data_IF_573831031809
#
_entry.id   IF_573831031809
#
_cell.length_a   1.000
_cell.length_b   1.000
_cell.length_c   1.000
_cell.angle_alpha   90.00
_cell.angle_beta   90.00
_cell.angle_gamma   90.00
#
_symmetry.space_group_name_H-M   'P 1'
#
loop_
_entity.id
_entity.type
_entity.pdbx_description
1 polymer ?
#
# COMPACT_ATOMS: atom_id res chain seq x y z
N UNK A 1 5.08 18.39 1.62
CA UNK A 1 5.59 19.12 0.85
C UNK A 1 6.55 18.54 -0.31
N UNK A 2 6.11 19.14 -1.21
CA UNK A 2 6.63 19.32 -2.48
C UNK A 2 7.92 20.45 -2.95
N UNK A 3 8.83 20.39 -4.04
CA UNK A 3 9.87 21.36 -4.11
C UNK A 3 10.20 21.25 -5.29
N UNK A 4 10.19 22.82 -5.42
CA UNK A 4 10.37 22.86 -6.75
C UNK A 4 9.03 24.32 -7.39
N UNK A 5 8.47 24.60 -8.84
CA UNK A 5 7.37 24.77 -9.16
C UNK A 5 6.47 24.39 -8.99
N UNK A 6 5.11 25.31 -8.66
CA UNK A 6 4.19 25.07 -8.65
C UNK A 6 3.17 25.72 -9.71
N UNK A 7 2.83 24.85 -10.74
CA UNK A 7 1.96 24.81 -11.90
C UNK A 7 0.78 25.60 -11.46
N UNK A 8 -0.05 24.97 -10.91
CA UNK A 8 -1.58 25.18 -11.26
C UNK A 8 -1.85 25.63 -9.92
N UNK A 9 -2.87 26.13 -9.61
CA UNK A 9 -3.88 27.22 -8.68
C UNK A 9 -5.02 27.17 -9.18
N UNK A 10 -6.06 27.26 -8.05
CA UNK A 10 -7.89 27.35 -8.56
C UNK A 10 -8.02 26.38 -9.42
N UNK A 11 -7.99 25.13 -9.67
CA UNK A 11 -8.32 24.61 -10.37
C UNK A 11 -10.02 23.88 -9.62
N UNK A 12 -10.87 23.75 -10.83
CA UNK A 12 -12.06 23.61 -10.93
C UNK A 12 -12.48 22.65 -11.87
N UNK A 13 -12.32 21.72 -11.97
CA UNK A 13 -13.01 21.00 -12.64
C UNK A 13 -14.74 20.60 -12.75
N UNK A 14 -15.36 19.94 -14.01
CA UNK A 14 -16.52 19.91 -13.47
C UNK A 14 -16.61 18.50 -13.86
N UNK A 15 -15.48 17.57 -13.63
CA UNK A 15 -15.89 16.38 -13.53
C UNK A 15 -15.81 14.89 -14.88
N UNK A 16 -15.60 15.56 -16.22
CA UNK A 16 -15.72 14.81 -17.18
C UNK A 16 -14.58 15.22 -18.18
N UNK A 17 -13.44 16.15 -17.96
CA UNK A 17 -12.46 16.56 -18.24
C UNK A 17 -11.49 15.12 -18.25
N UNK A 18 -10.58 14.93 -19.52
CA UNK A 18 -9.75 13.69 -19.45
C UNK A 18 -8.81 13.58 -18.88
N UNK A 19 -8.63 14.59 -18.67
CA UNK A 19 -7.30 14.99 -17.92
C UNK A 19 -6.90 16.26 -17.20
N UNK A 20 -6.29 16.72 -15.90
CA UNK A 20 -6.54 17.44 -14.98
C UNK A 20 -5.84 18.94 -15.87
N UNK A 21 -4.85 19.20 -16.49
CA UNK A 21 -4.43 20.30 -17.04
C UNK A 21 -5.91 20.57 -17.99
N UNK A 22 -7.03 19.98 -18.42
CA UNK A 22 -8.01 20.59 -18.92
C UNK A 22 -8.97 21.19 -18.04
N UNK A 23 -9.41 21.39 -17.42
CA UNK A 23 -9.86 21.71 -15.92
C UNK A 23 -9.32 23.35 -16.08
N UNK A 24 -11.03 24.59 -15.77
CA UNK A 24 -10.56 25.41 -15.80
C UNK A 24 -9.60 25.76 -14.52
N UNK A 25 -8.30 26.93 -14.29
CA UNK A 25 -7.10 26.91 -13.62
C UNK A 25 -6.99 28.48 -13.88
N UNK A 26 -5.95 28.79 -12.83
CA UNK A 26 -5.42 30.33 -13.41
C UNK A 26 -4.25 30.22 -14.37
N UNK A 27 -3.76 31.10 -14.84
CA UNK A 27 -2.72 30.78 -16.12
C UNK A 27 -1.34 29.98 -14.97
N UNK A 28 -1.16 28.64 -16.29
CA UNK A 28 0.16 27.81 -15.77
C UNK A 28 1.44 28.54 -15.01
N UNK A 29 2.07 28.16 -13.97
CA UNK A 29 3.08 28.94 -12.95
C UNK A 29 2.58 30.07 -12.19
N UNK A 30 0.96 30.91 -12.45
CA UNK A 30 0.60 31.94 -11.95
C UNK A 30 -0.14 31.67 -10.69
N UNK A 31 0.48 31.35 -9.58
CA UNK A 31 0.14 31.23 -7.77
C UNK A 31 0.15 32.06 -6.41
N UNK A 32 -0.15 32.51 -5.79
CA UNK A 32 0.18 32.83 -4.43
C UNK A 32 0.30 31.25 -3.82
N UNK A 33 0.28 29.85 -3.91
CA UNK A 33 0.26 28.60 -2.93
C UNK A 33 2.00 28.87 -2.86
N UNK A 34 2.13 28.12 -1.66
CA UNK A 34 3.66 27.38 -0.74
C UNK A 34 3.12 25.90 -1.11
N UNK A 35 4.09 25.11 -1.15
CA UNK A 35 4.17 24.11 -0.40
C UNK A 35 3.84 22.98 0.71
N UNK A 36 2.82 23.64 1.43
CA UNK A 36 2.27 23.75 2.62
C UNK A 36 0.96 23.27 2.23
N UNK A 37 0.33 23.94 0.58
CA UNK A 37 -0.81 23.94 0.16
C UNK A 37 -1.15 22.72 -1.05
N UNK A 38 0.53 22.09 -0.83
CA UNK A 38 0.31 20.92 -2.07
C UNK A 38 -1.35 20.25 -1.98
N UNK A 39 -1.77 20.14 -2.87
CA UNK A 39 -2.60 19.66 -2.87
C UNK A 39 -2.64 17.70 -3.53
N UNK A 40 -3.02 16.65 -3.14
CA UNK A 40 -2.96 15.18 -2.89
C UNK A 40 -3.89 14.45 -3.45
N UNK A 41 -4.20 13.59 -3.78
CA UNK A 41 -5.42 12.63 -4.09
C UNK A 41 -5.38 11.39 -3.72
N UNK A 42 -6.21 10.83 -3.26
CA UNK A 42 -6.27 9.20 -3.02
C UNK A 42 -7.86 8.47 -3.75
N UNK A 43 -7.06 7.81 -4.63
CA UNK A 43 -8.19 7.07 -5.89
C UNK A 43 -9.05 6.18 -4.86
N UNK A 44 -10.52 5.72 -5.52
CA UNK A 44 -11.18 4.77 -5.22
C UNK A 44 -10.52 3.84 -6.06
N UNK A 45 -9.35 2.91 -5.44
CA UNK A 45 -8.51 1.97 -6.66
C UNK A 45 -7.20 1.93 -6.04
N UNK A 46 -6.63 2.18 -5.26
CA UNK A 46 -5.55 2.15 -4.43
C UNK A 46 -5.47 1.00 -3.02
N UNK A 47 -6.42 -0.08 -3.23
CA UNK A 47 -6.75 -0.91 -2.20
C UNK A 47 -5.85 -2.32 -3.27
N UNK A 48 -5.27 -2.79 -1.93
CA UNK A 48 -4.09 -3.16 -2.14
C UNK A 48 -2.62 -3.05 -2.50
N UNK A 49 -2.61 -1.64 -1.75
CA UNK A 49 -1.37 -1.47 -1.33
C UNK A 49 -0.52 -1.87 -0.43
N UNK A 50 0.52 -2.19 -0.04
CA UNK A 50 1.60 -3.03 0.71
C UNK A 50 2.48 -1.85 1.37
N UNK A 51 2.70 -1.74 2.75
CA UNK A 51 3.76 -1.34 3.24
C UNK A 51 4.35 -2.07 4.41
N UNK A 52 6.10 -2.28 4.19
CA UNK A 52 6.57 -3.03 5.87
C UNK A 52 6.79 -2.00 6.72
N UNK A 53 6.37 -2.51 8.04
CA UNK A 53 6.26 -1.78 9.26
C UNK A 53 7.23 -2.03 10.07
N UNK A 54 7.98 -1.55 11.54
CA UNK A 54 8.51 -2.51 12.31
C UNK A 54 9.53 -3.19 12.42
N UNK A 55 10.71 -3.31 10.89
CA UNK A 55 11.89 -3.28 10.14
C UNK A 55 13.03 -2.45 10.34
N UNK A 56 14.18 -3.16 10.10
CA UNK A 56 15.25 -2.16 10.08
C UNK A 56 15.33 -1.69 8.65
N UNK A 57 14.57 -1.58 7.84
CA UNK A 57 14.05 -0.66 6.29
C UNK A 57 13.03 -0.63 5.79
N UNK A 58 13.02 0.26 4.69
CA UNK A 58 11.78 -0.40 3.91
C UNK A 58 11.48 -1.59 3.49
N UNK A 59 12.39 -2.02 3.58
CA UNK A 59 12.21 -3.83 2.72
C UNK A 59 12.30 -4.63 3.72
N UNK A 60 12.01 -4.40 4.91
CA UNK A 60 11.96 -5.71 6.10
C UNK A 60 10.78 -5.31 6.94
N UNK A 61 9.61 -6.07 7.38
CA UNK A 61 9.11 -5.20 8.39
C UNK A 61 7.78 -6.67 8.42
N UNK A 62 6.99 -5.91 9.45
CA UNK A 62 5.77 -6.87 9.46
C UNK A 62 4.59 -6.25 8.00
N UNK A 63 3.59 -7.09 7.17
CA UNK A 63 2.96 -6.69 5.96
C UNK A 63 1.92 -5.94 6.53
N UNK A 64 1.64 -5.09 5.98
CA UNK A 64 0.44 -4.39 5.96
C UNK A 64 -0.47 -3.99 4.63
N UNK A 65 -1.66 -3.79 4.64
CA UNK A 65 -2.54 -3.75 3.10
C UNK A 65 -3.30 -2.84 3.83
N UNK A 66 -3.34 -1.83 2.72
CA UNK A 66 -4.17 -0.48 2.84
C UNK A 66 -5.68 -1.35 1.99
N UNK A 67 -6.86 -1.80 2.82
CA UNK A 67 -8.19 -1.63 2.45
C UNK A 67 -9.37 -0.33 2.86
N UNK A 68 -10.42 -0.65 2.53
CA UNK A 68 -11.21 0.21 2.79
C UNK A 68 -10.49 1.27 3.86
N UNK A 69 -9.51 2.41 3.16
CA UNK A 69 -8.89 3.48 3.80
C UNK A 69 -8.35 3.04 4.81
N UNK A 70 -8.13 2.08 5.62
CA UNK A 70 -7.46 1.13 6.81
C UNK A 70 -6.65 0.60 6.40
N UNK A 71 -5.19 0.72 6.59
CA UNK A 71 -4.10 -0.25 7.22
C UNK A 71 -4.89 -1.55 8.45
N UNK A 72 -4.19 -2.96 7.66
CA UNK A 72 -4.64 -3.69 8.60
C UNK A 72 -3.13 -4.90 8.21
N UNK A 73 -3.10 -5.95 9.58
CA UNK A 73 -2.25 -6.57 8.48
C UNK A 73 -2.37 -7.73 8.12
N UNK A 74 -1.78 -9.04 7.51
CA UNK A 74 -1.59 -10.10 6.90
C UNK A 74 -1.67 -11.45 8.18
N UNK A 75 -2.91 -11.99 7.65
CA UNK A 75 -2.38 -13.41 8.60
C UNK A 75 -1.09 -14.65 8.14
N UNK A 76 -0.10 -15.20 8.87
CA UNK A 76 0.40 -15.77 8.60
C UNK A 76 0.23 -17.37 8.27
N UNK A 77 -0.90 -17.74 8.54
CA UNK A 77 -1.54 -18.87 8.02
C UNK A 77 -1.54 -19.01 6.32
N UNK A 78 -0.71 -20.30 5.82
CA UNK A 78 -0.22 -20.54 4.55
C UNK A 78 0.58 -18.95 3.99
N UNK A 79 1.14 -18.07 4.68
CA UNK A 79 2.11 -17.25 4.42
C UNK A 79 3.50 -17.75 4.03
N UNK A 80 4.24 -17.86 2.63
CA UNK A 80 5.13 -18.18 1.97
C UNK A 80 6.07 -17.31 1.53
N UNK A 81 7.12 -17.76 1.17
CA UNK A 81 7.85 -16.81 -0.09
C UNK A 81 7.66 -16.86 -1.14
N UNK A 82 6.57 -17.30 -1.64
CA UNK A 82 5.85 -16.84 -3.33
C UNK A 82 4.75 -15.50 -2.85
N UNK A 83 4.10 -15.90 -1.68
CA UNK A 83 3.56 -14.28 -1.04
C UNK A 83 4.44 -13.05 -0.78
N UNK A 84 5.75 -13.27 -0.02
CA UNK A 84 6.73 -12.48 -0.07
C UNK A 84 6.98 -11.94 -1.54
N UNK A 85 7.20 -13.09 -2.61
CA UNK A 85 7.57 -12.48 -4.02
C UNK A 85 6.63 -11.09 -3.99
N UNK A 86 5.19 -11.55 -4.10
CA UNK A 86 4.18 -10.55 -4.45
C UNK A 86 4.63 -9.07 -3.78
N UNK A 87 4.87 -8.93 -2.21
CA UNK A 87 4.84 -8.15 -1.25
C UNK A 87 5.88 -7.10 -1.74
N UNK A 88 7.22 -7.81 -1.97
CA UNK A 88 8.80 -7.41 -2.28
C UNK A 88 8.88 -6.63 -3.55
N UNK A 89 7.91 -6.97 -4.69
CA UNK A 89 7.60 -6.52 -6.02
C UNK A 89 6.74 -5.11 -5.81
N UNK A 90 5.50 -5.60 -4.91
CA UNK A 90 5.08 -4.25 -4.41
C UNK A 90 5.64 -3.15 -4.36
N UNK A 91 6.39 -3.46 -3.50
CA UNK A 91 7.31 -2.19 -2.56
C UNK A 91 8.21 -1.91 -3.05
N UNK A 92 8.51 -2.38 -4.48
CA UNK A 92 9.78 -2.69 -5.04
C UNK A 92 11.31 -2.21 -4.61
N UNK A 93 11.80 -3.56 -3.54
CA UNK A 93 12.84 -4.03 -2.69
C UNK A 93 13.37 -5.01 -3.60
N UNK A 94 13.38 -5.39 -4.96
CA UNK A 94 13.87 -6.06 -5.42
C UNK A 94 13.46 -7.76 -4.85
N UNK A 95 13.84 -9.35 -4.81
CA UNK A 95 13.35 -10.47 -4.46
C UNK A 95 13.38 -10.61 -3.22
N UNK A 96 12.10 -11.30 -3.02
CA UNK A 96 11.78 -11.88 -1.47
C UNK A 96 12.65 -12.46 -0.58
N UNK A 97 13.56 -12.55 0.03
CA UNK A 97 14.67 -13.38 0.47
C UNK A 97 13.91 -13.99 2.48
N UNK A 98 12.80 -13.54 3.13
CA UNK A 98 12.37 -14.63 3.66
C UNK A 98 11.00 -13.90 3.76
N UNK A 99 9.74 -14.65 4.60
CA UNK A 99 8.52 -14.64 4.73
C UNK A 99 8.29 -15.12 6.27
N UNK A 100 8.61 -13.90 7.04
CA UNK A 100 8.41 -14.88 8.48
C UNK A 100 6.83 -14.44 8.72
N UNK A 101 5.99 -15.50 9.83
CA UNK A 101 5.11 -15.75 10.59
C UNK A 101 5.07 -14.72 12.10
N UNK A 102 4.52 -15.17 12.72
CA UNK A 102 4.48 -15.01 14.28
C UNK A 102 4.44 -13.73 15.32
N UNK A 103 4.23 -12.51 14.12
CA UNK A 103 4.93 -11.50 14.23
C UNK A 103 6.01 -11.11 14.94
N UNK A 104 7.15 -11.57 13.88
CA UNK A 104 8.41 -11.53 14.10
C UNK A 104 8.79 -10.05 14.24
N UNK A 105 8.18 -9.24 13.85
CA UNK A 105 8.29 -7.40 13.67
C UNK A 105 6.89 -7.27 14.35
N UNK A 106 6.45 -7.75 15.64
CA UNK A 106 6.17 -7.01 16.61
C UNK A 106 4.54 -7.30 16.01
N UNK A 107 3.36 -7.69 16.77
CA UNK A 107 2.04 -7.32 16.40
C UNK A 107 1.62 -6.56 16.01
N UNK A 108 0.74 -5.70 15.23
CA UNK A 108 -0.18 -5.02 14.41
C UNK A 108 -1.13 -4.48 15.34
N UNK A 109 -1.95 -4.02 15.02
CA UNK A 109 -3.43 -3.22 15.40
C UNK A 109 -4.28 -2.99 14.36
N UNK A 110 -5.21 -3.43 14.80
CA UNK A 110 -6.50 -2.79 14.15
C UNK A 110 -6.92 -4.19 13.42
N UNK A 111 -7.44 -4.02 11.91
CA UNK A 111 -8.10 -5.08 11.39
C UNK A 111 -6.75 -5.86 10.97
N UNK A 112 -7.18 -7.29 10.62
CA UNK A 112 -6.42 -8.54 9.99
C UNK A 112 -7.18 -8.66 8.66
N UNK A 113 -6.73 -8.01 7.55
CA UNK A 113 -7.04 -7.91 6.44
C UNK A 113 -7.27 -9.26 5.29
N UNK A 114 -6.04 -9.93 4.91
CA UNK A 114 -5.74 -10.93 4.74
C UNK A 114 -5.23 -12.35 5.26
N UNK A 115 -5.86 -13.58 5.09
CA UNK A 115 -5.93 -14.60 5.29
C UNK A 115 -5.92 -15.55 4.43
N UNK A 116 -5.40 -17.24 4.70
CA UNK A 116 -5.08 -18.30 3.91
C UNK A 116 -4.43 -18.23 2.08
N UNK A 117 -3.65 -16.56 2.46
CA UNK A 117 -2.77 -16.46 1.09
C UNK A 117 -2.35 -17.90 0.32
N UNK A 118 -2.55 -18.12 -0.89
CA UNK A 118 -1.90 -19.08 -1.59
C UNK A 118 -1.40 -18.60 -2.98
N UNK A 119 -0.48 -17.78 -2.89
CA UNK A 119 0.16 -16.89 -4.19
C UNK A 119 1.07 -18.17 -5.09
N UNK A 120 1.07 -18.12 -5.70
CA UNK A 120 2.08 -18.49 -7.00
C UNK A 120 3.46 -17.22 -7.35
N UNK A 121 3.22 -16.13 -6.32
CA UNK A 121 4.19 -15.44 -6.60
C UNK A 121 4.69 -14.14 -8.03
N UNK A 122 3.49 -14.60 -8.60
CA UNK A 122 3.29 -13.31 -10.31
C UNK A 122 2.50 -12.52 -10.05
N UNK A 123 1.56 -12.36 -9.12
CA UNK A 123 0.30 -11.81 -8.97
C UNK A 123 0.47 -10.04 -8.50
N UNK A 124 0.21 -9.39 -9.36
CA UNK A 124 0.26 -7.83 -9.44
C UNK A 124 0.49 -7.40 -7.95
N UNK A 125 -0.45 -7.80 -7.29
CA UNK A 125 -0.93 -7.34 -5.68
C UNK A 125 -1.22 -8.56 -4.64
N UNK A 126 -1.45 -8.60 -3.55
CA UNK A 126 -1.44 -9.42 -2.44
C UNK A 126 -3.19 -9.98 -2.66
N UNK A 127 -3.75 -9.01 -2.70
CA UNK A 127 -5.38 -9.17 -3.06
C UNK A 127 -5.74 -9.88 -4.46
N UNK A 128 -5.03 -10.11 -5.26
CA UNK A 128 -5.47 -11.05 -6.24
C UNK A 128 -4.91 -12.67 -5.84
N UNK A 129 -4.18 -12.95 -5.10
CA UNK A 129 -3.26 -14.35 -4.56
C UNK A 129 -4.94 -14.89 -4.01
N UNK A 130 -4.80 -16.12 -4.45
CA UNK A 130 -6.20 -16.80 -3.65
C UNK A 130 -6.69 -17.27 -2.13
N UNK A 131 -7.33 -17.35 -1.92
CA UNK A 131 -7.34 -16.66 -0.21
C UNK A 131 -8.84 -16.85 0.09
N UNK A 132 -8.71 -16.39 1.83
CA UNK A 132 -10.46 -16.01 2.31
C UNK A 132 -10.75 -14.42 1.63
N UNK A 133 -11.76 -14.14 1.75
CA UNK A 133 -12.48 -12.97 1.82
C UNK A 133 -12.23 -12.08 2.29
N UNK A 134 -11.67 -10.49 2.05
CA UNK A 134 -11.32 -9.52 2.86
C UNK A 134 -11.93 -8.99 4.33
N UNK A 135 -11.14 -9.69 5.58
CA UNK A 135 -11.44 -9.58 6.83
C UNK A 135 -12.29 -10.90 7.12
N UNK A 136 -11.96 -11.83 6.09
CA UNK A 136 -12.64 -13.21 6.89
C UNK A 136 -11.10 -13.70 7.57
N UNK A 137 -11.66 -14.03 8.59
CA UNK A 137 -9.75 -14.32 9.46
C UNK A 137 -10.41 -15.29 10.66
N UNK A 138 -9.35 -16.41 11.01
CA UNK A 138 -9.25 -16.56 12.71
C UNK A 138 -8.11 -16.11 13.12
N UNK A 139 -7.02 -15.63 13.00
CA UNK A 139 -5.93 -15.24 13.38
C UNK A 139 -6.00 -14.20 14.50
N UNK A 140 -5.38 -13.81 15.23
CA UNK A 140 -5.18 -12.74 16.08
C UNK A 140 -3.78 -11.83 15.46
N UNK A 141 -3.42 -10.84 16.69
CA UNK A 141 -2.11 -10.24 16.27
C UNK A 141 -0.67 -10.79 16.25
N UNK A 142 -0.80 -11.98 16.53
CA UNK A 142 0.37 -13.19 17.44
C UNK A 142 0.77 -13.60 16.17
N UNK A 143 -0.51 -13.55 15.30
CA UNK A 143 0.13 -14.45 14.07
C UNK A 143 -0.02 -13.57 12.63
N UNK A 144 0.36 -12.45 12.85
CA UNK A 144 1.07 -11.38 12.03
C UNK A 144 2.14 -11.46 11.05
N UNK A 145 2.10 -11.71 9.49
CA UNK A 145 2.76 -11.80 8.57
C UNK A 145 3.98 -10.70 8.47
N UNK A 146 5.30 -11.13 7.80
CA UNK A 146 6.33 -10.10 7.52
C UNK A 146 7.00 -10.58 6.40
N UNK A 147 7.90 -9.58 6.23
CA UNK A 147 8.63 -10.11 4.94
C UNK A 147 10.07 -9.61 4.85
N UNK A 148 11.14 -9.87 4.35
CA UNK A 148 12.47 -9.06 3.91
C UNK A 148 12.46 -9.51 2.85
N UNK A 149 13.10 -8.62 1.98
CA UNK A 149 13.66 -8.04 0.65
C UNK A 149 15.16 -7.68 0.33
N UNK A 150 15.47 -7.82 -0.54
CA UNK A 150 16.85 -7.64 -0.75
C UNK A 150 17.34 -6.36 -0.70
#
# INVERSE_FOLDING_TARGET
>A
PGEGPIWLDDVTCAGWEAELRSCPARAWGQHNCHHGEDAGVQCAGEQGQVRLVNGSSRCVGRVEVLHRNRWGSVCDDTWDLAAARVTCRQVRCGPALWAPGGAQFGEGAGPIWLDGLRCNGSEAHLGQCAGHTWGQHRCNHAEDAGAACA
#
